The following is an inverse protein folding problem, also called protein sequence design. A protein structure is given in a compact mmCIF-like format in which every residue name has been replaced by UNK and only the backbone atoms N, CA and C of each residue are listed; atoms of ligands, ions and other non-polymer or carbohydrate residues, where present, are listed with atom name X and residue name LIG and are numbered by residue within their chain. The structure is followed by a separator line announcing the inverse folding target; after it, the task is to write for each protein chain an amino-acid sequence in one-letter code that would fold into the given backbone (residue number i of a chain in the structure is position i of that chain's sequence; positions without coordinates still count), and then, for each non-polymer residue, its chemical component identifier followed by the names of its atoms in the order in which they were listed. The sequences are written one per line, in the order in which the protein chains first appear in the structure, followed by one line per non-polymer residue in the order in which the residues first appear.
data_IF_961490244517
#
_entry.id   IF_961490244517
#
_cell.length_a   1.000
_cell.length_b   1.000
_cell.length_c   1.000
_cell.angle_alpha   90.00
_cell.angle_beta   90.00
_cell.angle_gamma   90.00
#
_symmetry.space_group_name_H-M   'P 1'
#
loop_
_entity.id
_entity.type
_entity.pdbx_description
1 polymer ?
#
# COMPACT_ATOMS: atom_id res chain seq x y z
N UNK A 1 3.86 8.63 -7.69
CA UNK A 1 3.73 8.37 -6.49
C UNK A 1 1.91 8.35 -5.94
N UNK A 2 1.68 6.99 -5.31
CA UNK A 2 0.33 7.11 -4.61
C UNK A 2 0.56 7.67 -3.10
N UNK A 3 -1.12 8.34 -3.14
CA UNK A 3 -0.91 9.23 -1.82
C UNK A 3 -2.84 8.34 -1.29
N UNK A 4 -2.54 7.85 0.47
CA UNK A 4 -3.58 7.21 1.24
C UNK A 4 -4.58 8.31 2.03
N UNK A 5 -5.72 8.47 1.83
CA UNK A 5 -6.48 8.96 2.10
C UNK A 5 -7.52 8.33 2.78
N UNK A 6 -8.57 8.80 3.34
CA UNK A 6 -9.81 8.45 4.29
C UNK A 6 -10.79 8.44 3.40
N UNK A 7 -11.62 8.15 2.88
CA UNK A 7 -12.69 9.13 1.51
C UNK A 7 -13.94 8.44 2.16
N UNK A 8 -14.94 8.88 1.61
CA UNK A 8 -16.37 7.85 1.99
C UNK A 8 -16.78 7.61 0.44
N UNK A 9 -16.00 7.98 -0.58
CA UNK A 9 -16.71 7.28 -1.77
C UNK A 9 -15.08 7.09 -3.09
N UNK A 10 -14.90 5.79 -3.52
CA UNK A 10 -14.41 5.58 -4.43
C UNK A 10 -13.83 7.26 -5.44
N UNK A 11 -14.70 8.32 -5.69
CA UNK A 11 -14.67 9.22 -6.19
C UNK A 11 -14.67 10.22 -5.22
N UNK A 12 -13.89 10.72 -4.08
CA UNK A 12 -14.02 11.90 -3.55
C UNK A 12 -13.96 13.40 -4.31
N UNK A 13 -14.87 13.56 -3.55
CA UNK A 13 -15.09 15.38 -3.52
C UNK A 13 -13.12 15.90 -3.33
N UNK A 14 -12.84 16.94 -4.65
CA UNK A 14 -11.61 17.26 -4.48
C UNK A 14 -11.52 17.75 -2.97
N UNK A 15 -12.65 18.89 -2.45
CA UNK A 15 -12.22 18.52 -0.95
C UNK A 15 -11.87 17.72 -0.38
N UNK A 16 -12.12 16.36 0.09
CA UNK A 16 -11.96 15.11 0.81
C UNK A 16 -10.58 15.08 0.80
N UNK A 17 -9.98 15.13 0.09
CA UNK A 17 -8.52 15.20 -0.19
C UNK A 17 -7.47 16.19 -0.20
N UNK A 18 -8.07 17.12 -0.77
CA UNK A 18 -7.18 18.79 -0.22
C UNK A 18 -6.96 19.28 0.86
N UNK A 19 -8.13 18.45 1.98
CA UNK A 19 -8.31 19.21 3.22
C UNK A 19 -7.58 18.02 4.41
N UNK A 20 -7.03 16.74 4.13
CA UNK A 20 -6.91 15.80 4.84
C UNK A 20 -4.80 15.90 4.39
N UNK A 21 -4.32 15.78 5.17
CA UNK A 21 -2.92 15.10 4.98
C UNK A 21 -2.94 13.63 4.47
N UNK A 22 -2.14 13.46 3.80
CA UNK A 22 -2.13 12.10 3.67
C UNK A 22 -1.02 11.04 4.48
N UNK A 23 -2.24 9.91 4.71
CA UNK A 23 -2.02 9.04 6.04
C UNK A 23 -0.04 8.35 5.49
N UNK A 24 -0.33 7.95 4.13
CA UNK A 24 1.00 7.03 3.42
C UNK A 24 1.27 7.84 2.35
N UNK A 25 2.44 7.51 1.93
CA UNK A 25 2.71 8.09 0.13
C UNK A 25 3.15 6.33 -0.23
N UNK A 26 3.10 6.06 -1.06
CA UNK A 26 3.63 4.84 -2.05
C UNK A 26 4.43 5.08 -2.83
N UNK A 27 5.28 4.84 -2.91
CA UNK A 27 6.10 4.98 -4.67
C UNK A 27 6.70 3.44 -4.73
N UNK A 28 6.99 3.21 -6.28
CA UNK A 28 8.25 2.66 -6.75
C UNK A 28 9.40 2.58 -5.63
N UNK A 29 9.78 1.13 -5.35
CA UNK A 29 10.82 1.38 -4.81
C UNK A 29 11.01 -0.33 -3.85
N UNK A 30 11.99 -0.55 -3.26
CA UNK A 30 12.21 -2.12 -2.38
C UNK A 30 11.10 -1.68 -1.32
N UNK A 31 10.47 -1.12 -0.67
CA UNK A 31 9.20 -1.29 0.39
C UNK A 31 8.36 -2.11 -0.38
N UNK A 32 7.41 -1.32 -1.76
CA UNK A 32 6.48 -1.68 -2.45
C UNK A 32 7.06 -3.09 -3.04
N UNK A 33 7.85 -3.53 -3.69
CA UNK A 33 8.45 -4.76 -4.12
C UNK A 33 8.48 -5.49 -3.38
N UNK A 34 8.68 -5.26 -2.23
CA UNK A 34 8.92 -6.36 -1.23
C UNK A 34 7.27 -6.42 -0.60
N UNK A 35 6.33 -6.06 -0.86
CA UNK A 35 5.27 -5.98 -0.78
C UNK A 35 4.51 -6.44 -1.74
N UNK A 36 4.83 -6.73 -3.05
CA UNK A 36 4.33 -7.07 -4.74
C UNK A 36 3.14 -7.64 -4.71
N UNK A 37 4.17 -9.37 -4.29
CA UNK A 37 3.52 -10.37 -4.14
C UNK A 37 1.95 -10.36 -3.32
N UNK A 38 1.78 -9.86 -2.18
CA UNK A 38 0.59 -9.78 -1.45
C UNK A 38 0.06 -8.72 -2.00
N UNK A 39 0.46 -7.85 -2.75
CA UNK A 39 -0.52 -7.06 -3.27
C UNK A 39 -1.43 -7.33 -4.41
N UNK A 40 -0.64 -8.64 -5.24
CA UNK A 40 -1.37 -9.16 -6.84
C UNK A 40 -2.25 -10.03 -5.70
N UNK A 41 -1.91 -10.73 -4.57
CA UNK A 41 -2.94 -11.46 -3.92
C UNK A 41 -4.30 -10.61 -3.25
N UNK A 42 -3.61 -9.92 -2.63
CA UNK A 42 -5.32 -8.80 -2.48
C UNK A 42 -5.86 -8.52 -3.50
N UNK A 43 -5.14 -7.64 -5.06
CA UNK A 43 -5.63 -8.04 -6.37
C UNK A 43 -6.55 -8.62 -6.75
N UNK A 44 -6.26 -10.16 -6.43
CA UNK A 44 -7.20 -11.35 -6.89
C UNK A 44 -8.43 -11.31 -6.24
N UNK A 45 -8.52 -10.96 -4.51
CA UNK A 45 -9.30 -11.49 -3.63
C UNK A 45 -10.35 -9.76 -4.05
N UNK A 46 -10.26 -8.67 -4.67
CA UNK A 46 -10.51 -8.02 -4.05
C UNK A 46 -10.86 -6.61 -5.04
N UNK A 47 -10.15 -6.88 -6.73
CA UNK A 47 -10.19 -5.97 -8.14
C UNK A 47 -9.31 -5.33 -7.82
N UNK A 48 -9.08 -4.36 -7.08
CA UNK A 48 -8.13 -3.27 -6.35
C UNK A 48 -6.93 -4.04 -6.07
N UNK A 49 -6.24 -2.91 -7.36
CA UNK A 49 -4.82 -2.62 -7.41
C UNK A 49 -4.06 -1.67 -6.59
N UNK A 50 -3.04 -2.45 -5.35
CA UNK A 50 -2.39 -0.96 -4.99
C UNK A 50 -0.93 -0.52 -5.81
N UNK A 51 -0.73 0.57 -6.82
CA UNK A 51 -0.42 0.97 -7.66
C UNK A 51 0.20 2.06 -7.46
N UNK A 52 1.57 2.54 -7.82
CA UNK A 52 1.67 4.39 -7.49
C UNK A 52 1.40 5.59 -8.32
N UNK A 53 0.77 4.64 -9.36
CA UNK A 53 0.38 5.09 -10.62
C UNK A 53 -1.15 5.19 -11.03
N UNK A 54 -2.18 4.08 -10.50
CA UNK A 54 -3.28 4.13 -10.39
C UNK A 54 -4.49 4.32 -8.87
N UNK A 55 -5.30 4.57 -9.13
CA UNK A 55 -6.38 4.70 -7.73
C UNK A 55 -6.79 3.59 -7.19
N UNK A 56 -6.49 3.24 -6.23
CA UNK A 56 -7.61 1.82 -5.59
C UNK A 56 -8.57 2.39 -4.47
N UNK A 57 -9.43 2.03 -3.80
CA UNK A 57 -10.54 2.10 -3.19
C UNK A 57 -11.07 0.93 -2.27
N UNK A 58 -10.65 0.84 -1.17
CA UNK A 58 -11.39 -0.09 0.03
C UNK A 58 -12.19 0.03 0.70
N UNK A 59 -13.46 -0.40 0.85
CA UNK A 59 -14.63 -0.35 1.58
C UNK A 59 -15.22 -1.54 1.94
N UNK A 60 -15.68 -1.61 3.12
CA UNK A 60 -16.43 -2.64 3.66
C UNK A 60 -15.67 -3.84 3.50
N UNK A 61 -16.07 -5.18 2.62
CA UNK A 61 -15.45 -6.31 2.69
C UNK A 61 -14.27 -6.37 2.24
N UNK A 62 -13.78 -5.25 1.12
CA UNK A 62 -12.70 -4.90 0.75
C UNK A 62 -11.65 -4.54 1.28
N UNK A 63 -12.10 -3.79 2.45
CA UNK A 63 -11.32 -3.46 3.85
C UNK A 63 -11.00 -4.27 4.60
N UNK A 64 -11.83 -5.19 4.97
CA UNK A 64 -11.45 -6.21 5.85
C UNK A 64 -10.00 -7.15 5.00
N UNK A 65 -9.89 -7.08 3.80
CA UNK A 65 -9.19 -7.80 2.86
C UNK A 65 -7.76 -7.28 3.10
N UNK A 66 -8.24 -5.67 3.24
CA UNK A 66 -7.17 -4.85 3.03
C UNK A 66 -6.33 -4.92 4.39
N UNK A 67 -7.19 -4.65 5.67
CA UNK A 67 -6.36 -5.17 6.89
C UNK A 67 -5.84 -6.42 6.91
N UNK A 68 -6.47 -7.67 6.66
CA UNK A 68 -5.64 -8.87 6.39
C UNK A 68 -4.32 -8.76 5.53
N UNK A 69 -4.48 -8.30 4.55
CA UNK A 69 -3.07 -7.40 4.10
C UNK A 69 -2.16 -6.61 4.67
N UNK A 70 -2.35 -6.38 5.47
CA UNK A 70 -1.50 -5.25 6.57
C UNK A 70 -1.15 -6.38 7.47
N UNK A 71 -1.85 -7.31 8.00
CA UNK A 71 -1.00 -8.21 9.17
C UNK A 71 -0.89 -9.59 8.61
N UNK A 72 -0.84 -9.51 7.50
CA UNK A 72 -0.06 -10.90 6.64
C UNK A 72 1.20 -10.08 6.32
N UNK A 73 1.18 -8.78 5.73
CA UNK A 73 2.52 -8.80 5.57
C UNK A 73 3.55 -8.11 6.54
N UNK A 74 2.67 -7.58 7.85
CA UNK A 74 3.59 -7.34 9.00
C UNK A 74 4.08 -8.63 9.56
N UNK A 75 3.66 -9.46 9.41
CA UNK A 75 4.22 -11.14 9.71
C UNK A 75 5.65 -11.48 9.23
N UNK A 76 4.84 -11.08 7.78
CA UNK A 76 6.45 -11.79 6.67
C UNK A 76 7.52 -11.03 6.85
N UNK A 77 6.90 -9.71 6.61
CA UNK A 77 8.41 -8.95 7.01
C UNK A 77 8.89 -8.92 8.36
N UNK A 78 8.53 -9.54 9.56
CA UNK A 78 9.04 -9.74 10.78
C UNK A 78 10.01 -11.12 10.71
N UNK A 79 9.75 -12.20 9.62
CA UNK A 79 10.71 -12.72 9.37
C UNK A 79 11.82 -12.15 8.52
N UNK A 80 11.93 -11.37 8.19
CA UNK A 80 13.33 -10.75 7.50
C UNK A 80 14.30 -10.30 8.48
N UNK A 81 15.40 -10.03 7.73
CA UNK A 81 16.51 -9.31 8.58
C UNK A 81 15.80 -7.76 8.49
N UNK A 82 16.79 -6.95 9.69
CA UNK A 82 16.83 -5.55 9.54
C UNK A 82 17.04 -4.48 8.37
N UNK A 83 17.67 -5.77 7.65
CA UNK A 83 17.97 -4.38 5.90
C UNK A 83 18.58 -5.82 4.94
N UNK A 84 18.26 -5.25 4.14
CA UNK A 84 18.25 -6.55 2.53
C UNK A 84 17.80 -5.84 1.83
N UNK A 85 18.79 -6.67 0.05
CA UNK A 85 18.59 -5.74 -1.00
C UNK A 85 17.49 -6.76 -1.40
N UNK A 86 16.21 -5.48 -1.88
CA UNK A 86 15.51 -5.73 -2.81
C UNK A 86 15.39 -5.83 -3.73
N UNK A 87 15.23 -6.92 -4.74
CA UNK A 87 14.76 -6.94 -6.06
C UNK A 87 13.78 -6.01 -6.42
N UNK A 88 13.87 -4.83 -7.38
CA UNK A 88 13.04 -4.10 -7.50
C UNK A 88 13.00 -4.15 -9.16
N UNK A 89 11.33 -3.84 -9.88
CA UNK A 89 11.32 -3.98 -11.08
C UNK A 89 11.06 -5.03 -11.66
N UNK A 90 10.68 -5.28 -13.06
CA UNK A 90 11.61 -6.33 -13.85
C UNK A 90 12.43 -5.88 -14.87
N UNK A 91 13.99 -6.74 -14.46
CA UNK A 91 14.76 -6.07 -15.62
C UNK A 91 14.57 -6.22 -16.97
N UNK A 92 14.51 -5.02 -17.97
CA UNK A 92 14.38 -5.53 -19.54
C UNK A 92 15.43 -6.63 -19.15
N UNK A 93 14.98 -7.20 -20.74
CA UNK A 93 15.35 -8.58 -21.42
C UNK A 93 17.16 -8.78 -21.40
N UNK A 94 17.62 -7.32 -21.88
CA UNK A 94 19.09 -7.68 -21.69
C UNK A 94 19.83 -6.44 -20.55
N UNK A 95 18.99 -6.35 -19.55
CA UNK A 95 19.26 -5.88 -18.33
C UNK A 95 19.70 -6.29 -16.88
N UNK A 96 20.36 -5.99 -16.24
CA UNK A 96 20.67 -7.03 -15.09
C UNK A 96 19.57 -6.46 -14.17
N UNK A 97 19.00 -7.60 -13.31
CA UNK A 97 18.08 -7.36 -12.03
C UNK A 97 18.59 -6.05 -11.40
N UNK A 98 17.76 -4.93 -11.09
CA UNK A 98 18.13 -4.14 -10.37
C UNK A 98 17.96 -4.19 -8.49
N UNK A 99 18.81 -3.61 -7.94
CA UNK A 99 18.20 -3.98 -6.39
C UNK A 99 18.13 -2.61 -5.52
N UNK A 100 17.12 -2.70 -4.79
CA UNK A 100 17.64 -1.61 -3.90
C UNK A 100 17.54 -1.79 -2.37
N UNK A 101 18.46 -1.65 -1.50
CA UNK A 101 18.66 -1.09 0.42
C UNK A 101 16.72 -1.29 0.41
N UNK A 102 16.53 -2.08 1.16
CA UNK A 102 15.12 -2.10 1.88
C UNK A 102 15.50 -2.55 3.61
N UNK A 103 14.59 -1.88 4.46
CA UNK A 103 14.62 -1.88 6.06
C UNK A 103 13.38 -3.17 6.30
N UNK A 104 13.44 -3.56 7.14
CA UNK A 104 12.20 -4.05 8.03
C UNK A 104 11.66 -2.78 8.66
N UNK A 105 12.11 -1.67 9.15
CA UNK A 105 11.66 -0.44 9.64
C UNK A 105 10.53 -0.18 8.87
N UNK A 106 11.36 0.40 7.59
CA UNK A 106 10.19 0.84 6.13
C UNK A 106 9.26 0.59 6.18
N UNK A 107 9.22 -0.93 6.12
CA UNK A 107 8.22 -1.63 5.44
C UNK A 107 7.02 -1.28 6.81
N UNK A 108 7.36 -1.36 8.11
CA UNK A 108 6.38 -1.64 9.16
C UNK A 108 6.46 -0.10 9.26
N UNK A 109 6.75 0.57 8.98
CA UNK A 109 6.05 2.07 8.88
C UNK A 109 5.11 1.89 8.27
N UNK A 110 5.08 1.61 7.06
CA UNK A 110 4.18 1.81 5.57
C UNK A 110 2.76 1.27 6.26
N UNK A 111 3.16 0.31 6.55
CA UNK A 111 2.05 -0.97 6.94
C UNK A 111 1.06 -0.28 8.33
N UNK A 112 2.04 0.40 9.10
CA UNK A 112 1.22 0.99 10.32
C UNK A 112 0.61 2.44 10.01
N UNK A 113 1.18 3.09 8.97
CA UNK A 113 0.16 4.33 8.38
C UNK A 113 -0.56 3.36 7.95
N UNK A 114 -0.55 3.03 6.80
CA UNK A 114 -1.76 2.13 6.20
C UNK A 114 -3.00 1.67 7.38
N UNK A 115 -2.71 0.75 8.48
CA UNK A 115 -3.65 0.41 9.58
C UNK A 115 -3.99 1.39 10.12
N UNK A 116 -4.00 2.51 10.35
CA UNK A 116 -3.64 3.76 10.80
C UNK A 116 -5.43 4.47 9.84
N UNK A 117 -5.15 4.57 9.05
CA UNK A 117 -6.03 4.86 7.49
C UNK A 117 -7.54 3.71 7.89
N UNK A 118 -7.13 2.51 7.72
CA UNK A 118 -8.23 1.64 8.28
C UNK A 118 -9.02 1.92 9.04
N UNK A 119 -8.17 1.94 10.34
CA UNK A 119 -9.15 2.21 11.80
C UNK A 119 -9.73 3.96 11.53
N UNK A 120 -9.16 4.28 10.97
CA UNK A 120 -10.09 5.93 11.14
C UNK A 120 -11.82 5.42 10.01
N UNK A 121 -11.00 4.82 8.59
CA UNK A 121 -12.35 4.72 7.92
C UNK A 121 -13.16 3.99 8.54
N UNK A 122 -13.06 2.92 9.73
CA UNK A 122 -13.82 2.70 9.87
C UNK A 122 -14.64 3.24 10.99
N UNK A 123 -13.95 3.89 11.73
CA UNK A 123 -14.91 4.73 12.67
C UNK A 123 -16.20 5.99 11.84
N UNK A 124 -15.26 6.45 10.75
CA UNK A 124 -16.04 7.74 9.93
C UNK A 124 -17.26 6.78 9.05
N UNK A 125 -17.26 5.17 8.80
CA UNK A 125 -17.93 4.38 7.85
C UNK A 125 -17.48 5.01 6.65
N UNK A 126 -16.23 5.02 6.28
CA UNK A 126 -15.91 5.40 5.11
C UNK A 126 -14.77 4.47 4.72
N UNK A 127 -14.01 4.44 3.49
CA UNK A 127 -13.05 3.61 2.97
C UNK A 127 -11.57 4.91 3.04
N UNK A 128 -10.53 3.51 2.43
CA UNK A 128 -9.08 3.70 2.22
C UNK A 128 -9.18 4.14 1.06
N UNK A 129 -8.51 5.26 0.31
CA UNK A 129 -8.46 5.30 -1.27
C UNK A 129 -7.60 5.75 -1.22
N UNK A 130 -6.29 5.44 -2.34
CA UNK A 130 -5.06 5.42 -2.82
C UNK A 130 -5.21 6.06 -4.16
N UNK A 131 -4.63 7.12 -3.97
CA UNK A 131 -4.94 8.20 -5.29
C UNK A 131 -3.46 8.25 -5.88
N UNK A 132 -3.57 7.40 -7.15
CA UNK A 132 -2.27 7.34 -8.37
C UNK A 132 -1.85 8.43 -8.83
N UNK A 133 -0.67 8.56 -8.87
CA UNK A 133 -0.70 9.66 -10.10
C UNK A 133 0.97 9.30 -11.23
#
# INVERSE_FOLDING_TARGET
MASVFVTKAREPDPEETDNQHPHAHIAFGGVYFFLYPAILRLRDQTGELIDPQTDAFFNGSTLDELDRFVSESRHSVLAEPNVWEQRVGASLPIGEPRHERTSQAAVLELLDQIGGAILLARKGRAGVFFMGE
#
